data_IF_535956464411
#
_entry.id   IF_535956464411
#
_cell.length_a   1.000
_cell.length_b   1.000
_cell.length_c   1.000
_cell.angle_alpha   90.00
_cell.angle_beta   90.00
_cell.angle_gamma   90.00
#
_symmetry.space_group_name_H-M   'P 1'
#
loop_
_entity.id
_entity.type
_entity.pdbx_description
1 polymer ?
#
# COMPACT_ATOMS: atom_id res chain seq x y z
N UNK A 1 -83.68 36.86 -17.56
CA UNK A 1 -82.43 36.86 -18.34
C UNK A 1 -81.67 36.06 -17.38
N UNK A 2 -81.68 34.88 -16.79
CA UNK A 2 -81.16 33.90 -17.25
C UNK A 2 -79.76 33.68 -17.04
N UNK A 3 -79.21 33.53 -15.74
CA UNK A 3 -78.03 32.25 -14.96
C UNK A 3 -77.93 31.34 -15.86
N UNK A 4 -76.75 31.24 -16.41
CA UNK A 4 -76.17 29.75 -17.06
C UNK A 4 -75.24 29.23 -16.22
N UNK A 5 -75.15 28.34 -15.15
CA UNK A 5 -73.97 27.55 -14.91
C UNK A 5 -73.25 26.66 -15.97
N UNK A 6 -72.07 26.58 -15.84
CA UNK A 6 -71.13 25.35 -16.24
C UNK A 6 -70.50 25.28 -15.35
N UNK A 7 -70.58 24.39 -14.65
CA UNK A 7 -69.81 23.15 -14.15
C UNK A 7 -69.02 22.48 -14.47
N UNK A 8 -67.66 22.62 -14.74
CA UNK A 8 -66.52 22.44 -15.79
C UNK A 8 -65.86 20.96 -13.79
N UNK A 9 -66.32 19.52 -14.78
CA UNK A 9 -65.81 18.45 -14.07
C UNK A 9 -64.58 18.31 -14.01
N UNK A 10 -64.03 18.29 -13.08
CA UNK A 10 -62.25 17.88 -13.04
C UNK A 10 -61.97 16.97 -13.22
N UNK A 11 -61.55 16.66 -14.33
CA UNK A 11 -60.92 15.22 -14.37
C UNK A 11 -59.88 14.58 -14.03
N UNK A 12 -60.73 13.38 -13.27
CA UNK A 12 -59.71 12.85 -12.17
C UNK A 12 -58.38 12.23 -12.56
N UNK A 13 -57.61 13.12 -12.24
CA UNK A 13 -56.03 12.75 -12.21
C UNK A 13 -55.58 11.44 -11.67
N UNK A 14 -55.29 10.39 -12.62
CA UNK A 14 -54.98 9.08 -11.99
C UNK A 14 -53.81 9.42 -11.19
N UNK A 15 -54.33 8.53 -9.85
CA UNK A 15 -53.14 8.48 -8.86
C UNK A 15 -52.29 7.60 -9.33
N UNK A 16 -50.98 8.54 -9.35
CA UNK A 16 -49.84 7.87 -9.48
C UNK A 16 -49.69 7.16 -8.79
N UNK A 17 -49.21 5.66 -9.00
CA UNK A 17 -49.03 4.51 -8.19
C UNK A 17 -47.88 4.89 -7.66
N UNK A 18 -48.23 5.00 -6.07
CA UNK A 18 -46.94 4.95 -5.20
C UNK A 18 -46.09 4.19 -5.56
N UNK A 19 -44.83 4.21 -5.71
CA UNK A 19 -43.58 3.43 -6.55
C UNK A 19 -43.40 2.21 -5.20
N UNK A 20 -44.00 1.28 -5.61
CA UNK A 20 -43.89 0.09 -4.68
C UNK A 20 -42.49 0.08 -4.06
N UNK A 21 -42.13 0.07 -2.77
CA UNK A 21 -40.82 -0.54 -1.88
C UNK A 21 -40.62 -1.30 -2.98
N UNK A 22 -39.84 -1.11 -3.68
CA UNK A 22 -39.13 -2.38 -4.46
C UNK A 22 -37.84 -2.44 -3.22
N UNK A 23 -37.86 -3.81 -2.05
CA UNK A 23 -36.78 -4.01 -1.75
C UNK A 23 -35.62 -5.00 -2.56
N UNK A 24 -34.99 -3.72 -2.59
CA UNK A 24 -33.41 -4.50 -3.08
C UNK A 24 -33.33 -5.79 -3.14
N UNK A 25 -33.08 -7.01 -4.18
CA UNK A 25 -32.25 -8.51 -3.58
C UNK A 25 -31.11 -8.41 -3.00
N UNK A 26 -30.82 -9.40 -2.49
CA UNK A 26 -29.83 -9.23 -1.43
C UNK A 26 -28.80 -9.54 -2.32
N UNK A 27 -27.57 -9.27 -1.50
CA UNK A 27 -26.59 -8.71 -2.69
C UNK A 27 -25.24 -9.68 -2.09
N UNK A 28 -25.42 -10.19 -0.73
CA UNK A 28 -24.65 -11.08 -0.22
C UNK A 28 -25.17 -11.77 0.68
N UNK A 29 -24.28 -12.07 1.81
CA UNK A 29 -24.07 -12.52 3.33
C UNK A 29 -23.05 -12.31 4.03
N UNK A 30 -22.82 -11.28 5.08
CA UNK A 30 -21.52 -11.41 5.93
C UNK A 30 -21.29 -13.08 6.43
N UNK A 31 -19.87 -12.67 7.06
CA UNK A 31 -19.39 -14.03 7.48
C UNK A 31 -20.02 -14.23 8.89
N UNK A 32 -20.94 -13.59 9.55
CA UNK A 32 -21.39 -14.11 10.64
C UNK A 32 -23.56 -14.63 10.26
N UNK A 33 -23.19 -14.90 8.68
CA UNK A 33 -24.69 -15.11 8.38
C UNK A 33 -25.58 -13.71 7.84
N UNK A 34 -25.45 -12.66 8.52
CA UNK A 34 -26.28 -11.62 8.00
C UNK A 34 -26.51 -11.34 6.44
N UNK A 35 -27.67 -11.47 5.97
CA UNK A 35 -27.83 -10.73 4.43
C UNK A 35 -27.70 -9.39 4.28
N UNK A 36 -27.09 -8.86 3.57
CA UNK A 36 -27.11 -7.25 2.88
C UNK A 36 -27.19 -7.28 1.82
N UNK A 37 -28.37 -6.00 1.16
CA UNK A 37 -28.75 -5.38 0.09
C UNK A 37 -28.24 -4.53 -0.26
N UNK A 38 -27.01 -4.21 -0.31
CA UNK A 38 -25.90 -3.39 -1.12
C UNK A 38 -24.40 -3.46 -1.13
N UNK A 39 -23.43 -2.93 -1.53
CA UNK A 39 -21.99 -4.22 -2.03
C UNK A 39 -21.31 -3.17 -0.53
N UNK A 40 -20.53 -4.41 -0.88
CA UNK A 40 -19.36 -4.15 0.44
C UNK A 40 -18.62 -2.83 0.13
N UNK A 41 -17.93 -2.07 0.83
CA UNK A 41 -17.06 -1.06 0.62
C UNK A 41 -17.72 0.13 -0.31
N UNK A 42 -19.48 0.18 -0.46
CA UNK A 42 -20.12 0.84 -1.37
C UNK A 42 -21.18 1.53 -0.63
N UNK A 43 -21.27 2.93 -0.57
CA UNK A 43 -22.64 3.49 -0.09
C UNK A 43 -23.48 3.49 -1.69
N UNK A 44 -24.77 2.94 -1.99
CA UNK A 44 -25.26 3.16 -2.67
C UNK A 44 -27.09 4.69 -2.69
N UNK A 45 -26.45 5.63 -3.16
CA UNK A 45 -27.73 6.70 -3.67
C UNK A 45 -28.87 6.36 -3.71
N UNK A 46 -30.03 6.44 -3.71
CA UNK A 46 -30.94 6.47 -4.18
C UNK A 46 -31.90 7.70 -4.29
N UNK A 47 -31.51 8.45 -5.42
CA UNK A 47 -31.45 10.26 -5.15
C UNK A 47 -31.30 10.62 -4.10
N UNK A 48 -31.99 11.43 -3.29
CA UNK A 48 -31.87 12.19 -1.62
C UNK A 48 -31.46 10.90 -0.96
N UNK A 49 -31.89 9.68 -1.26
CA UNK A 49 -31.79 8.88 0.18
C UNK A 49 -30.51 7.98 -0.06
N UNK A 50 -30.10 7.30 0.90
CA UNK A 50 -29.20 6.77 1.02
C UNK A 50 -29.71 4.76 1.68
N UNK A 51 -29.07 3.75 0.57
CA UNK A 51 -29.49 2.96 0.25
C UNK A 51 -28.74 1.98 1.95
N UNK A 52 -29.84 1.73 3.15
CA UNK A 52 -29.52 0.42 4.09
C UNK A 52 -28.68 -1.22 3.88
N UNK A 53 -27.75 -0.59 3.81
CA UNK A 53 -27.03 -2.30 4.24
C UNK A 53 -27.49 -3.82 4.90
N UNK A 54 -28.35 -3.59 5.63
CA UNK A 54 -28.88 -4.19 6.46
C UNK A 54 -30.46 -4.92 6.34
N UNK A 55 -31.20 -3.99 5.41
CA UNK A 55 -32.66 -4.33 5.20
C UNK A 55 -32.95 -3.28 4.14
N UNK A 56 -32.01 -2.71 3.49
CA UNK A 56 -32.32 -2.71 1.41
C UNK A 56 -32.79 -1.39 1.66
N UNK A 57 -33.24 -0.55 2.13
CA UNK A 57 -34.73 0.34 2.76
C UNK A 57 -33.73 1.66 2.05
N UNK A 58 -34.28 2.64 1.37
CA UNK A 58 -33.55 4.06 0.57
C UNK A 58 -34.13 4.89 1.89
N UNK A 59 -33.45 5.79 3.04
CA UNK A 59 -33.24 6.51 3.73
C UNK A 59 -32.99 7.77 3.80
N UNK A 60 -33.42 8.84 4.39
CA UNK A 60 -32.60 10.24 4.25
C UNK A 60 -31.05 10.06 5.14
N UNK A 61 -30.99 9.02 5.95
CA UNK A 61 -29.74 8.77 7.03
C UNK A 61 -29.92 7.10 7.77
N UNK A 62 -28.90 6.45 6.96
CA UNK A 62 -29.04 5.21 7.68
C UNK A 62 -28.04 5.61 9.04
N UNK A 63 -27.59 6.04 9.52
CA UNK A 63 -27.07 6.50 11.03
C UNK A 63 -27.95 6.25 12.32
N UNK A 64 -29.11 7.28 11.71
CA UNK A 64 -30.36 7.33 12.38
C UNK A 64 -31.27 6.41 12.64
N UNK A 65 -31.14 5.21 11.62
CA UNK A 65 -31.84 4.14 11.21
C UNK A 65 -31.21 2.78 11.87
N UNK A 66 -29.73 3.12 12.29
CA UNK A 66 -29.13 2.01 12.89
C UNK A 66 -29.26 1.39 13.66
N UNK A 67 -30.25 1.78 14.84
CA UNK A 67 -30.91 1.53 16.08
C UNK A 67 -31.91 0.64 16.08
N UNK A 68 -32.41 1.01 14.86
CA UNK A 68 -33.10 -0.36 14.70
C UNK A 68 -32.97 -1.56 14.34
N UNK A 69 -31.81 -1.74 14.34
CA UNK A 69 -31.23 -2.84 14.11
C UNK A 69 -29.88 -3.07 15.11
N UNK A 70 -29.99 -2.66 16.07
CA UNK A 70 -29.15 -2.73 17.24
C UNK A 70 -27.60 -2.42 17.39
N UNK A 71 -27.37 -1.56 16.12
CA UNK A 71 -26.44 -1.45 15.35
C UNK A 71 -25.39 -0.52 15.50
N UNK A 72 -24.07 -0.15 16.16
CA UNK A 72 -23.64 1.21 15.56
C UNK A 72 -22.94 2.05 14.43
N UNK A 73 -22.53 3.39 14.03
CA UNK A 73 -22.13 3.84 13.03
C UNK A 73 -20.74 2.65 12.62
N UNK A 74 -19.99 2.18 13.82
CA UNK A 74 -18.72 2.04 13.72
C UNK A 74 -18.29 0.70 13.45
N UNK A 75 -19.52 -0.40 13.98
CA UNK A 75 -19.90 -1.60 13.74
C UNK A 75 -20.50 -2.04 12.42
N UNK A 76 -20.94 -0.83 12.06
CA UNK A 76 -22.11 -1.16 10.27
C UNK A 76 -20.64 -0.50 9.39
N UNK A 77 -20.17 0.67 9.69
CA UNK A 77 -18.69 0.72 8.78
C UNK A 77 -17.69 -0.60 8.65
N UNK A 78 -17.38 -0.79 9.94
CA UNK A 78 -16.22 -1.81 10.13
C UNK A 78 -16.82 -3.13 8.86
N UNK A 79 -18.05 -3.56 9.38
CA UNK A 79 -18.99 -4.80 8.73
C UNK A 79 -18.84 -4.77 7.66
N UNK A 80 -19.37 -3.43 6.65
CA UNK A 80 -19.57 -3.34 5.21
C UNK A 80 -18.14 -2.80 4.58
N UNK A 81 -17.13 -2.49 5.40
CA UNK A 81 -15.89 -2.57 4.81
C UNK A 81 -15.69 -0.97 4.19
N UNK A 82 -16.42 0.41 5.17
CA UNK A 82 -16.46 1.75 4.82
C UNK A 82 -15.73 2.39 5.36
N UNK A 83 -15.48 3.47 5.35
CA UNK A 83 -14.50 4.32 5.49
C UNK A 83 -15.36 5.19 7.43
N UNK A 84 -14.77 4.82 8.52
CA UNK A 84 -15.29 5.51 9.87
C UNK A 84 -15.89 6.83 9.43
N UNK A 85 -15.15 7.84 8.34
CA UNK A 85 -15.69 9.21 8.09
C UNK A 85 -16.78 9.22 7.00
N UNK A 86 -17.30 8.21 6.22
CA UNK A 86 -18.06 7.74 5.51
C UNK A 86 -19.70 8.24 5.81
N UNK A 87 -19.85 9.53 4.82
CA UNK A 87 -21.21 9.61 5.43
C UNK A 87 -22.59 8.80 4.66
N UNK A 88 -22.98 8.43 5.87
CA UNK A 88 -24.26 7.36 5.50
C UNK A 88 -25.58 8.22 5.56
N UNK A 89 -25.48 9.17 4.63
CA UNK A 89 -26.18 10.16 4.76
C UNK A 89 -27.05 10.47 2.84
N UNK A 90 -28.13 10.75 2.70
CA UNK A 90 -28.15 11.06 1.45
C UNK A 90 -27.38 13.25 1.38
N UNK A 91 -27.35 13.02 -0.04
CA UNK A 91 -26.49 14.70 -0.48
C UNK A 91 -27.02 15.49 -0.17
N UNK A 92 -28.65 15.64 0.11
CA UNK A 92 -29.54 16.81 0.73
C UNK A 92 -29.13 17.37 1.81
N UNK A 93 -29.93 15.82 2.80
CA UNK A 93 -30.01 15.49 4.28
C UNK A 93 -28.68 16.48 4.91
N UNK A 94 -27.24 15.94 3.59
CA UNK A 94 -26.17 16.53 4.20
C UNK A 94 -25.94 18.02 3.76
N UNK A 95 -26.30 18.50 2.72
CA UNK A 95 -26.27 19.95 2.69
C UNK A 95 -27.18 20.69 3.88
N UNK A 96 -28.39 20.06 4.31
CA UNK A 96 -28.68 20.32 5.13
C UNK A 96 -28.04 20.87 6.40
N UNK A 97 -27.96 19.32 6.94
CA UNK A 97 -27.09 19.53 8.06
C UNK A 97 -25.91 20.44 8.28
N UNK A 98 -24.90 20.62 6.97
CA UNK A 98 -23.60 21.32 7.49
C UNK A 98 -24.50 23.09 6.70
N UNK A 99 -25.47 23.33 6.51
CA UNK A 99 -26.28 24.66 6.60
C UNK A 99 -26.75 24.89 8.14
N UNK A 100 -27.27 24.15 8.67
CA UNK A 100 -27.46 24.11 9.85
C UNK A 100 -25.97 24.22 11.07
N UNK A 101 -25.33 23.59 10.97
CA UNK A 101 -23.68 23.65 11.43
C UNK A 101 -23.25 25.09 11.01
N UNK A 102 -23.30 25.34 10.19
CA UNK A 102 -22.70 26.48 9.80
C UNK A 102 -23.87 27.61 10.45
N UNK A 103 -25.14 27.73 10.63
CA UNK A 103 -25.63 28.56 11.72
C UNK A 103 -25.35 28.39 12.86
N UNK A 104 -24.72 27.46 13.25
CA UNK A 104 -24.66 27.11 14.99
C UNK A 104 -23.16 27.74 15.07
N UNK A 105 -22.21 27.25 14.01
CA UNK A 105 -20.71 28.08 14.37
C UNK A 105 -20.55 29.36 14.18
N UNK A 106 -22.11 30.12 13.64
CA UNK A 106 -21.71 31.57 14.21
C UNK A 106 -22.32 31.99 15.67
N UNK A 107 -23.16 31.20 15.78
CA UNK A 107 -24.43 32.00 17.15
C UNK A 107 -23.84 30.83 18.42
N UNK A 108 -23.68 29.50 18.45
CA UNK A 108 -23.55 28.82 19.56
C UNK A 108 -21.87 29.26 19.66
N UNK A 109 -21.51 29.56 21.26
CA UNK A 109 -20.28 30.04 21.25
C UNK A 109 -19.97 28.59 21.41
N UNK A 110 -20.08 27.64 22.13
CA UNK A 110 -19.37 26.58 22.87
C UNK A 110 -19.08 25.77 21.37
N UNK A 111 -19.96 25.86 20.35
CA UNK A 111 -19.47 25.40 19.09
C UNK A 111 -18.16 25.77 18.54
N UNK A 112 -18.16 27.05 18.53
CA UNK A 112 -17.01 28.24 18.11
C UNK A 112 -15.77 27.88 18.72
N UNK A 113 -16.06 27.88 20.15
CA UNK A 113 -14.36 27.34 20.89
C UNK A 113 -13.93 25.94 20.40
N UNK A 114 -14.85 24.89 20.36
CA UNK A 114 -14.65 23.57 20.27
C UNK A 114 -14.34 23.56 18.84
N UNK A 115 -14.70 24.27 17.36
CA UNK A 115 -14.03 24.06 16.01
C UNK A 115 -12.48 24.88 16.28
N UNK A 116 -12.11 26.20 17.01
CA UNK A 116 -11.34 26.36 17.10
C UNK A 116 -10.52 25.67 17.50
N UNK A 117 -10.36 24.92 18.81
CA UNK A 117 -9.95 23.82 19.24
C UNK A 117 -9.05 22.78 18.52
N UNK A 118 -9.84 22.38 17.80
CA UNK A 118 -10.15 21.38 16.52
C UNK A 118 -9.19 21.93 15.30
N UNK A 119 -9.31 22.99 15.06
CA UNK A 119 -8.32 23.70 14.08
C UNK A 119 -7.11 23.83 14.46
N UNK A 120 -6.80 24.28 16.09
CA UNK A 120 -5.25 24.46 16.14
C UNK A 120 -4.77 22.80 16.54
N UNK A 121 -5.22 21.85 16.91
CA UNK A 121 -4.53 20.61 16.83
C UNK A 121 -4.75 19.85 15.30
N UNK A 122 -5.80 20.39 14.25
CA UNK A 122 -5.36 20.07 13.03
C UNK A 122 -4.08 20.92 12.59
N UNK A 123 -3.95 21.55 12.73
CA UNK A 123 -2.34 22.68 12.40
C UNK A 123 -1.46 22.01 12.85
N UNK A 124 -1.41 21.81 14.42
CA UNK A 124 -0.04 21.20 15.16
C UNK A 124 0.22 19.75 14.75
N UNK A 125 -0.58 19.35 13.66
CA UNK A 125 -0.58 17.75 13.43
C UNK A 125 -0.67 16.64 14.33
N UNK A 126 -1.35 17.23 15.70
CA UNK A 126 -1.55 16.45 16.67
C UNK A 126 -2.91 15.38 16.14
N UNK A 127 -3.81 15.46 15.44
CA UNK A 127 -5.22 15.06 14.77
C UNK A 127 -4.84 13.89 13.95
N UNK A 128 -3.54 14.15 12.61
CA UNK A 128 -3.32 13.39 11.61
C UNK A 128 -1.91 12.14 12.93
N UNK A 129 -1.44 12.81 13.96
CA UNK A 129 -0.34 11.78 14.81
C UNK A 129 -1.55 10.76 15.45
N UNK A 130 -2.58 11.41 15.94
CA UNK A 130 -3.99 10.69 16.39
C UNK A 130 -4.58 9.87 15.57
N UNK A 131 -5.14 9.87 14.57
CA UNK A 131 -5.81 9.43 13.37
C UNK A 131 -4.63 7.93 13.11
N UNK A 132 -3.21 8.26 12.41
CA UNK A 132 -2.09 7.44 12.30
C UNK A 132 -2.03 6.35 13.72
N UNK A 133 -2.32 6.98 14.87
CA UNK A 133 -1.99 5.71 15.96
C UNK A 133 -2.90 5.02 16.21
N UNK A 134 -4.24 5.76 15.87
CA UNK A 134 -5.55 4.59 15.75
C UNK A 134 -5.44 3.41 15.04
N UNK A 135 -5.20 4.07 12.95
CA UNK A 135 -5.27 3.64 11.96
C UNK A 135 -3.94 2.19 12.43
N UNK A 136 -3.09 2.26 13.21
CA UNK A 136 -2.12 1.54 13.07
C UNK A 136 -2.65 -0.23 13.45
N UNK A 137 -1.81 -1.05 12.64
CA UNK A 137 -2.39 -2.38 12.33
C UNK A 137 -3.78 -2.61 12.22
N UNK A 138 -4.27 -1.84 11.53
CA UNK A 138 -5.87 -2.43 11.10
C UNK A 138 -5.80 -2.21 9.56
N UNK A 139 -6.75 -3.43 8.85
CA UNK A 139 -6.59 -3.48 7.30
C UNK A 139 -7.09 -2.38 7.03
N UNK A 140 -6.46 -1.83 5.48
CA UNK A 140 -7.99 -0.58 5.03
C UNK A 140 -9.33 -0.99 4.67
N UNK A 141 -9.98 -0.48 4.84
CA UNK A 141 -11.39 -0.59 4.57
C UNK A 141 -11.71 -0.57 2.80
N UNK A 142 -12.06 -1.86 2.26
CA UNK A 142 -12.76 -2.28 1.30
C UNK A 142 -12.87 -1.07 0.38
N UNK A 143 -13.70 0.05 0.57
CA UNK A 143 -13.99 1.64 -0.11
C UNK A 143 -12.79 2.11 -0.25
N UNK A 144 -12.07 2.40 0.48
CA UNK A 144 -10.50 2.78 0.28
C UNK A 144 -10.03 1.98 -0.74
N UNK A 145 -9.31 0.51 -0.36
CA UNK A 145 -8.75 -0.39 -1.49
C UNK A 145 -9.73 0.04 -2.58
N UNK A 146 -10.62 0.20 -2.95
CA UNK A 146 -11.48 0.71 -4.47
C UNK A 146 -11.44 1.80 -4.76
N UNK A 147 -11.31 2.94 -4.04
CA UNK A 147 -10.75 4.10 -4.06
C UNK A 147 -9.36 4.35 -4.64
N UNK A 148 -8.54 3.57 -4.22
CA UNK A 148 -7.41 3.88 -4.73
C UNK A 148 -6.62 2.92 -5.64
N UNK A 149 -7.38 2.17 -6.15
CA UNK A 149 -7.88 1.69 -7.25
C UNK A 149 -8.70 2.26 -8.78
N UNK A 150 -9.20 3.08 -8.30
CA UNK A 150 -10.00 4.02 -9.43
C UNK A 150 -8.72 5.01 -9.77
N UNK A 151 -8.28 5.59 -8.05
CA UNK A 151 -7.33 7.03 -8.30
C UNK A 151 -5.98 6.02 -9.31
N UNK A 152 -5.34 5.12 -8.86
CA UNK A 152 -4.23 4.71 -9.69
C UNK A 152 -4.21 5.03 -10.98
N UNK A 153 -5.65 4.79 -11.62
CA UNK A 153 -5.74 4.68 -13.07
C UNK A 153 -6.15 6.23 -13.42
N UNK A 154 -6.79 7.34 -12.88
CA UNK A 154 -7.12 8.42 -13.19
C UNK A 154 -6.20 9.62 -12.83
N UNK A 155 -4.37 9.54 -12.68
CA UNK A 155 -3.14 10.55 -12.70
C UNK A 155 -3.16 10.89 -13.94
N UNK A 156 -3.47 12.05 -14.91
CA UNK A 156 -2.64 12.27 -16.48
C UNK A 156 -1.44 12.05 -15.87
N UNK A 157 -0.78 11.12 -17.29
CA UNK A 157 0.51 10.19 -17.08
C UNK A 157 1.46 11.87 -16.46
N UNK A 158 1.41 13.44 -17.26
CA UNK A 158 1.87 14.54 -17.08
C UNK A 158 2.10 14.60 -15.63
N UNK A 159 1.18 14.55 -14.74
CA UNK A 159 1.06 15.02 -13.68
C UNK A 159 1.88 14.15 -12.45
N UNK A 160 1.87 12.77 -12.73
CA UNK A 160 2.59 11.00 -12.77
C UNK A 160 4.26 11.39 -12.84
N UNK A 161 4.29 12.54 -13.38
CA UNK A 161 5.80 12.33 -14.75
C UNK A 161 6.46 13.30 -13.54
N UNK A 162 5.87 14.59 -13.57
CA UNK A 162 6.22 15.56 -12.75
C UNK A 162 6.84 15.75 -11.19
N UNK A 163 5.64 14.64 -10.77
CA UNK A 163 5.98 14.24 -9.23
C UNK A 163 7.60 13.05 -9.32
N UNK A 164 7.26 12.95 -10.14
CA UNK A 164 8.12 11.61 -10.18
C UNK A 164 9.46 12.70 -10.46
N UNK A 165 10.02 13.63 -11.68
CA UNK A 165 10.89 14.17 -11.07
C UNK A 165 11.11 15.08 -10.48
N UNK A 166 10.10 15.66 -9.50
CA UNK A 166 10.41 16.48 -8.47
C UNK A 166 10.53 15.63 -7.07
N UNK A 167 10.39 14.17 -6.99
CA UNK A 167 11.33 13.30 -6.35
C UNK A 167 12.45 13.13 -6.41
N UNK A 168 12.81 13.15 -7.96
CA UNK A 168 14.20 12.32 -8.17
C UNK A 168 15.37 13.50 -8.18
N UNK A 169 14.85 14.89 -8.11
CA UNK A 169 15.30 16.21 -7.94
C UNK A 169 15.64 16.34 -6.54
N UNK A 170 14.65 16.10 -5.45
CA UNK A 170 14.71 15.90 -3.88
C UNK A 170 15.75 14.91 -3.68
N UNK A 171 15.87 14.16 -3.97
CA UNK A 171 16.81 12.77 -3.60
C UNK A 171 18.20 13.60 -4.06
N UNK A 172 18.10 13.55 -5.24
CA UNK A 172 19.80 14.17 -5.76
C UNK A 172 20.27 15.12 -4.85
N UNK A 173 19.14 16.68 -4.71
CA UNK A 173 19.37 17.22 -3.67
C UNK A 173 20.28 16.99 -2.12
N UNK A 174 19.45 16.00 -1.52
CA UNK A 174 19.42 15.24 -0.18
C UNK A 174 21.04 14.71 -0.55
N UNK A 175 21.45 14.01 -2.04
CA UNK A 175 22.55 13.27 -1.72
C UNK A 175 23.83 14.25 -2.07
N UNK A 176 23.84 15.59 -2.63
CA UNK A 176 25.10 16.28 -2.88
C UNK A 176 24.50 16.86 -1.62
N UNK A 177 23.80 17.37 -0.75
CA UNK A 177 24.21 17.96 0.82
C UNK A 177 24.69 17.00 1.62
N UNK A 178 24.85 15.58 1.73
CA UNK A 178 25.44 14.74 2.47
C UNK A 178 26.77 14.69 2.24
N UNK A 179 27.25 14.41 0.75
CA UNK A 179 28.68 14.99 0.42
C UNK A 179 29.21 16.25 0.70
N UNK A 180 28.52 16.93 0.69
CA UNK A 180 29.22 18.62 1.05
C UNK A 180 29.36 18.43 2.24
N UNK A 181 28.54 17.91 3.19
CA UNK A 181 28.81 17.88 4.79
C UNK A 181 30.14 17.27 5.53
N UNK A 182 30.93 15.95 4.48
CA UNK A 182 31.81 15.42 4.37
C UNK A 182 32.93 15.85 3.54
N UNK A 183 32.57 16.93 2.56
CA UNK A 183 34.33 17.51 2.28
C UNK A 183 34.31 16.49 0.71
N UNK A 184 33.32 16.47 0.04
CA UNK A 184 33.17 15.33 -0.78
C UNK A 184 32.53 15.93 -2.10
N UNK A 185 33.27 15.91 -2.93
CA UNK A 185 33.07 16.64 -4.31
C UNK A 185 31.13 16.27 -4.91
N UNK A 186 31.18 15.33 -4.77
CA UNK A 186 29.96 13.71 -4.74
C UNK A 186 28.98 13.41 -4.11
N UNK A 187 28.44 12.72 -3.84
CA UNK A 187 27.87 11.39 -3.62
C UNK A 187 28.56 10.07 -3.90
N UNK A 188 29.42 10.18 -5.05
CA UNK A 188 29.98 8.62 -6.33
C UNK A 188 31.61 8.47 -5.19
N UNK A 189 32.00 10.20 -4.89
CA UNK A 189 33.33 10.14 -4.41
C UNK A 189 33.18 9.65 -2.41
N UNK A 190 32.59 10.13 -1.95
CA UNK A 190 31.78 9.74 -0.68
C UNK A 190 31.48 8.42 -0.55
N UNK A 191 30.63 7.83 -1.30
CA UNK A 191 30.03 6.80 -1.20
C UNK A 191 31.72 5.17 -1.42
N UNK A 192 32.00 5.78 -2.44
CA UNK A 192 33.49 5.21 -3.00
C UNK A 192 34.53 4.98 -2.05
N UNK A 193 35.03 5.92 -1.44
CA UNK A 193 35.74 6.37 -0.82
C UNK A 193 35.30 5.58 0.99
N UNK A 194 34.26 5.54 1.39
CA UNK A 194 33.92 5.00 2.37
C UNK A 194 33.35 3.16 2.02
N UNK A 195 32.78 2.82 0.88
CA UNK A 195 33.40 1.34 1.14
C UNK A 195 34.71 1.44 0.51
N UNK A 196 35.44 1.74 -0.25
CA UNK A 196 36.85 1.42 0.24
C UNK A 196 37.29 1.14 1.51
N UNK A 197 37.35 2.09 2.09
CA UNK A 197 37.12 1.52 3.65
C UNK A 197 36.63 0.36 5.13
N UNK A 198 35.85 -0.02 3.49
CA UNK A 198 35.06 -1.26 3.95
C UNK A 198 33.63 -0.84 5.11
N UNK A 199 33.28 0.30 4.85
CA UNK A 199 32.20 0.45 5.31
C UNK A 199 30.59 -0.27 4.67
N UNK A 200 29.51 -0.43 5.42
CA UNK A 200 28.35 -1.09 4.93
C UNK A 200 27.47 0.31 4.55
N UNK A 201 27.10 0.45 3.56
CA UNK A 201 26.13 1.52 3.13
C UNK A 201 24.94 1.92 4.35
N UNK A 202 25.01 1.08 5.16
CA UNK A 202 24.09 1.37 6.29
C UNK A 202 25.04 2.33 7.11
N UNK A 203 25.98 2.31 7.71
CA UNK A 203 27.07 2.88 8.31
C UNK A 203 27.38 4.33 7.58
N UNK A 204 27.29 4.62 5.75
CA UNK A 204 27.71 5.39 5.17
C UNK A 204 26.20 6.16 5.79
N UNK A 205 24.91 5.49 5.27
CA UNK A 205 23.76 6.29 5.84
C UNK A 205 24.22 7.40 6.98
N UNK A 206 24.16 6.59 8.04
CA UNK A 206 23.85 7.17 9.20
C UNK A 206 25.36 8.09 9.53
N UNK A 207 26.18 7.87 8.96
CA UNK A 207 27.38 8.73 8.92
C UNK A 207 27.14 9.95 7.96
N UNK A 208 26.40 10.17 7.19
CA UNK A 208 25.60 10.96 5.95
C UNK A 208 24.62 11.81 6.65
N UNK A 209 23.87 11.46 8.30
CA UNK A 209 22.78 11.90 8.66
C UNK A 209 21.89 11.58 8.05
N UNK A 210 21.95 10.52 8.01
CA UNK A 210 20.61 10.05 6.77
C UNK A 210 19.69 8.63 7.68
N UNK A 211 18.51 8.51 7.28
CA UNK A 211 17.85 7.00 7.70
C UNK A 211 19.23 6.02 7.18
N UNK A 212 19.49 5.11 8.16
CA UNK A 212 20.30 3.53 7.81
C UNK A 212 19.87 3.36 6.76
N UNK A 213 18.82 3.06 6.32
CA UNK A 213 18.20 2.28 4.95
C UNK A 213 18.58 3.43 3.54
N UNK A 214 18.53 4.71 3.60
CA UNK A 214 18.81 5.48 2.66
C UNK A 214 19.69 5.00 1.60
N UNK A 215 20.26 4.79 1.56
CA UNK A 215 21.82 4.80 0.57
C UNK A 215 20.86 3.29 -0.07
N UNK A 216 20.53 2.21 0.86
CA UNK A 216 20.09 1.13 0.02
C UNK A 216 19.23 0.87 -0.68
N UNK A 217 18.26 1.69 -0.68
CA UNK A 217 16.76 1.93 -1.33
C UNK A 217 16.87 2.91 -2.34
N UNK A 218 18.49 4.24 -2.12
CA UNK A 218 17.44 5.23 -3.17
C UNK A 218 19.16 5.39 -4.30
N UNK A 219 20.13 4.60 -3.76
CA UNK A 219 21.58 5.00 -4.63
C UNK A 219 21.16 4.39 -5.72
N UNK A 220 20.29 3.65 -6.48
CA UNK A 220 20.18 3.39 -7.66
C UNK A 220 19.15 4.17 -8.15
N UNK A 221 18.84 5.09 -7.71
CA UNK A 221 17.96 6.12 -8.23
C UNK A 221 18.41 7.07 -8.99
N UNK A 222 19.60 7.90 -7.66
CA UNK A 222 20.29 8.68 -7.85
C UNK A 222 21.76 8.40 -8.87
N UNK A 223 22.66 7.62 -8.74
CA UNK A 223 23.43 6.77 -9.40
C UNK A 223 23.67 5.30 -9.45
N UNK A 224 22.95 5.26 -10.26
CA UNK A 224 22.49 3.32 -10.87
C UNK A 224 24.04 2.37 -10.97
N UNK A 225 25.22 3.23 -11.94
CA UNK A 225 26.65 2.72 -12.34
C UNK A 225 27.09 2.80 -10.86
N UNK A 226 27.17 3.52 -9.58
CA UNK A 226 27.75 3.46 -8.21
C UNK A 226 27.09 2.03 -7.51
N UNK A 227 25.57 2.40 -7.47
CA UNK A 227 24.65 1.00 -7.23
C UNK A 227 25.51 -0.27 -7.53
N UNK A 228 25.76 -0.51 -9.32
CA UNK A 228 26.29 -1.58 -9.66
C UNK A 228 27.59 -1.94 -9.05
N UNK A 229 28.44 -0.71 -8.96
CA UNK A 229 29.87 -1.18 -8.79
C UNK A 229 30.26 -1.25 -6.92
N UNK A 230 29.47 -0.87 -6.34
CA UNK A 230 29.16 -1.32 -4.68
C UNK A 230 28.36 -2.58 -4.62
N UNK A 231 27.43 -3.09 -5.54
CA UNK A 231 27.00 -4.81 -5.44
C UNK A 231 28.08 -5.93 -6.01
N UNK A 232 28.89 -4.87 -6.68
CA UNK A 232 30.07 -5.91 -7.62
C UNK A 232 31.17 -5.93 -6.39
N UNK A 233 32.06 -5.09 -6.12
CA UNK A 233 32.35 -5.34 -4.84
C UNK A 233 32.57 -5.64 -3.62
N UNK A 234 31.18 -5.74 -2.99
CA UNK A 234 30.54 -6.70 -2.50
C UNK A 234 29.88 -8.09 -2.47
N UNK A 235 30.06 -8.50 -3.91
CA UNK A 235 30.09 -9.82 -4.03
C UNK A 235 31.43 -9.95 -4.11
N UNK A 236 32.42 -9.62 -4.67
CA UNK A 236 33.88 -9.91 -4.70
C UNK A 236 34.27 -10.06 -3.06
N UNK A 237 34.11 -9.05 -2.37
CA UNK A 237 34.61 -9.22 -0.67
C UNK A 237 34.06 -10.44 0.04
N UNK A 238 32.50 -10.73 -0.59
CA UNK A 238 32.31 -12.31 -0.28
C UNK A 238 32.50 -13.45 -0.57
N UNK A 239 32.82 -13.67 -1.93
CA UNK A 239 33.93 -14.63 -2.47
C UNK A 239 35.30 -14.28 -2.52
N UNK A 240 35.74 -13.66 -2.28
CA UNK A 240 37.38 -13.23 -1.40
C UNK A 240 37.39 -14.89 -0.31
N UNK A 241 36.59 -14.66 0.50
CA UNK A 241 36.61 -16.18 1.49
C UNK A 241 36.96 -17.10 1.03
N UNK A 242 36.14 -17.34 -0.29
CA UNK A 242 35.90 -19.14 -1.07
C UNK A 242 37.42 -19.06 -2.07
N UNK A 243 38.16 -18.06 -2.34
CA UNK A 243 39.15 -18.26 -3.51
C UNK A 243 40.49 -19.05 -3.02
N UNK A 244 40.79 -19.08 -1.69
CA UNK A 244 41.90 -19.93 -1.74
C UNK A 244 41.64 -21.51 -1.32
N UNK A 245 40.25 -21.83 -0.88
CA UNK A 245 39.25 -23.00 -0.94
C UNK A 245 39.34 -23.76 -2.39
N UNK A 246 38.84 -23.03 -2.95
CA UNK A 246 38.69 -23.35 -4.64
C UNK A 246 39.72 -23.35 -5.64
N UNK A 247 40.84 -22.54 -5.14
CA UNK A 247 42.11 -23.11 -6.09
C UNK A 247 42.86 -24.19 -5.43
N UNK A 248 42.53 -24.68 -4.41
CA UNK A 248 43.59 -26.00 -3.86
C UNK A 248 42.73 -26.95 -4.10
N UNK A 249 41.25 -26.84 -4.76
CA UNK A 249 40.08 -27.35 -5.48
C UNK A 249 40.76 -27.70 -7.22
N UNK A 250 41.52 -26.84 -7.73
CA UNK A 250 41.91 -26.22 -9.18
C UNK A 250 40.65 -25.61 -9.76
N UNK A 251 40.23 -24.71 -8.88
CA UNK A 251 38.93 -24.15 -9.33
C UNK A 251 39.48 -22.40 -9.06
N UNK A 252 38.84 -21.87 -10.58
CA UNK A 252 39.60 -20.33 -10.81
C UNK A 252 38.97 -19.49 -9.96
N UNK A 253 37.36 -19.69 -10.01
CA UNK A 253 36.65 -18.61 -8.79
C UNK A 253 35.42 -19.74 -8.85
N UNK A 254 34.29 -18.60 -7.73
CA UNK A 254 33.45 -19.37 -7.38
C UNK A 254 32.16 -19.99 -8.70
N UNK A 255 32.20 -18.94 -9.20
CA UNK A 255 30.79 -19.53 -10.82
C UNK A 255 31.31 -20.75 -10.99
N UNK A 256 32.59 -20.82 -11.62
CA UNK A 256 32.99 -22.29 -12.13
C UNK A 256 33.17 -23.28 -10.93
N UNK A 257 33.17 -23.25 -10.10
CA UNK A 257 33.06 -24.25 -8.82
C UNK A 257 31.74 -24.64 -8.93
N UNK A 258 30.67 -23.55 -8.89
CA UNK A 258 29.33 -23.93 -8.82
C UNK A 258 28.73 -24.57 -9.81
N UNK A 259 29.13 -24.04 -11.21
CA UNK A 259 28.58 -24.47 -12.23
C UNK A 259 28.98 -25.92 -12.39
N UNK A 260 30.26 -26.39 -12.10
CA UNK A 260 30.52 -28.08 -12.49
C UNK A 260 30.21 -28.79 -11.70
N UNK A 261 30.14 -27.72 -9.97
CA UNK A 261 29.78 -29.60 -8.94
C UNK A 261 28.35 -29.22 -8.68
N UNK A 262 27.06 -28.43 -9.36
CA UNK A 262 26.08 -28.42 -9.16
C UNK A 262 25.42 -28.99 -10.32
N UNK A 263 25.44 -28.16 -11.89
CA UNK A 263 25.06 -28.36 -13.00
C UNK A 263 25.61 -29.71 -13.34
N UNK A 264 27.07 -29.62 -13.66
CA UNK A 264 27.23 -30.70 -14.36
C UNK A 264 27.60 -31.96 -13.31
N UNK A 265 28.25 -32.01 -12.03
CA UNK A 265 28.26 -33.16 -11.16
C UNK A 265 27.04 -33.47 -10.52
N UNK A 266 26.24 -32.99 -10.61
CA UNK A 266 24.72 -32.50 -9.58
C UNK A 266 25.40 -32.81 -8.01
N UNK A 267 25.82 -32.19 -7.76
CA UNK A 267 26.12 -32.27 -6.48
C UNK A 267 25.25 -31.62 -5.57
N UNK A 268 25.21 -32.39 -4.67
CA UNK A 268 23.74 -31.49 -3.28
C UNK A 268 24.90 -30.55 -3.05
N UNK A 269 23.99 -29.48 -2.36
CA UNK A 269 24.41 -28.07 -1.83
C UNK A 269 25.14 -28.34 -0.47
N UNK A 270 24.97 -29.23 0.26
CA UNK A 270 25.31 -30.52 1.49
C UNK A 270 26.43 -30.89 0.87
N UNK A 271 26.74 -31.43 0.07
CA UNK A 271 27.59 -32.26 -0.21
C UNK A 271 29.04 -31.26 -0.78
N UNK A 272 28.51 -30.15 -1.51
CA UNK A 272 29.30 -28.80 -1.88
C UNK A 272 29.64 -28.03 -0.96
N UNK A 273 29.19 -28.07 0.62
CA UNK A 273 29.17 -27.38 1.76
C UNK A 273 30.40 -28.06 2.43
N UNK A 274 29.86 -29.50 2.60
CA UNK A 274 31.24 -30.55 2.93
C UNK A 274 32.69 -30.36 2.51
N UNK A 275 32.63 -30.43 1.55
CA UNK A 275 33.79 -30.40 0.36
C UNK A 275 34.44 -29.11 0.49
N UNK A 276 34.29 -27.90 0.52
CA UNK A 276 34.74 -26.29 0.85
C UNK A 276 34.71 -26.36 2.51
N UNK A 277 34.18 -27.02 2.94
CA UNK A 277 34.25 -26.69 4.61
C UNK A 277 33.24 -25.71 4.89
N UNK A 278 32.66 -24.89 4.01
CA UNK A 278 31.29 -23.89 4.06
C UNK A 278 30.06 -24.35 5.19
N UNK A 279 29.24 -23.23 5.49
CA UNK A 279 27.81 -23.91 5.77
C UNK A 279 26.86 -23.83 4.32
N UNK A 280 26.08 -24.80 4.30
CA UNK A 280 25.04 -24.56 3.43
C UNK A 280 24.70 -23.58 2.74
N UNK A 281 24.33 -22.38 4.01
CA UNK A 281 23.87 -21.65 3.44
C UNK A 281 25.03 -20.15 3.03
N UNK A 282 26.16 -20.55 3.10
CA UNK A 282 26.95 -19.93 2.53
C UNK A 282 26.93 -20.51 1.37
N UNK A 283 26.56 -21.41 0.67
CA UNK A 283 26.68 -21.83 -0.62
C UNK A 283 24.97 -22.03 -1.37
N UNK A 284 23.99 -21.83 -0.55
CA UNK A 284 22.98 -21.33 -1.34
C UNK A 284 23.10 -19.84 -1.65
N UNK A 285 23.22 -19.04 -0.84
CA UNK A 285 23.89 -17.61 -1.04
C UNK A 285 24.57 -17.45 -2.11
N UNK A 286 25.60 -17.98 -2.44
CA UNK A 286 26.95 -17.91 -3.67
C UNK A 286 25.80 -18.64 -4.92
N UNK A 287 25.16 -19.43 -4.54
CA UNK A 287 24.30 -19.79 -5.88
C UNK A 287 23.14 -18.92 -6.20
N UNK A 288 22.84 -18.08 -5.29
CA UNK A 288 21.42 -17.21 -6.03
C UNK A 288 22.39 -16.01 -6.71
N UNK A 289 23.40 -15.37 -5.94
CA UNK A 289 24.23 -14.59 -6.46
C UNK A 289 24.85 -14.59 -7.50
N UNK A 290 25.39 -15.68 -8.10
CA UNK A 290 25.93 -15.90 -9.16
C UNK A 290 24.78 -16.50 -10.37
N UNK A 291 23.68 -16.34 -9.91
CA UNK A 291 22.56 -16.88 -11.05
C UNK A 291 22.53 -18.12 -11.17
N UNK A 292 23.18 -19.54 -10.59
CA UNK A 292 23.27 -20.40 -10.87
C UNK A 292 21.72 -21.00 -10.35
N UNK A 293 21.31 -21.30 -11.07
CA UNK A 293 19.57 -22.30 -10.60
C UNK A 293 19.53 -23.37 -9.44
N UNK A 294 19.35 -23.53 -8.40
CA UNK A 294 19.19 -24.30 -7.65
C UNK A 294 17.82 -25.32 -8.31
N UNK A 295 18.41 -26.31 -8.59
CA UNK A 295 18.05 -27.76 -8.66
C UNK A 295 17.47 -28.74 -7.24
N UNK A 296 16.14 -28.89 -6.76
CA UNK A 296 16.02 -29.77 -5.96
C UNK A 296 16.65 -31.12 -6.32
N UNK A 297 16.81 -31.87 -5.32
CA UNK A 297 17.39 -33.35 -5.63
C UNK A 297 17.56 -33.47 -7.16
N UNK A 298 18.83 -32.69 -7.46
CA UNK A 298 19.65 -33.02 -8.99
C UNK A 298 20.18 -34.44 -8.74
N UNK A 299 21.03 -34.75 -7.63
CA UNK A 299 21.52 -36.41 -7.49
C UNK A 299 20.93 -37.41 -7.83
N UNK A 300 19.46 -37.37 -7.06
CA UNK A 300 18.58 -38.26 -6.79
C UNK A 300 18.04 -38.57 -8.71
N UNK A 301 17.59 -37.18 -9.09
CA UNK A 301 17.03 -37.15 -10.50
C UNK A 301 18.08 -38.15 -11.90
N UNK A 302 19.71 -37.78 -11.21
CA UNK A 302 20.37 -37.66 -12.11
C UNK A 302 20.53 -39.57 -11.78
N UNK A 303 20.97 -39.61 -10.88
CA UNK A 303 20.72 -41.07 -10.49
C UNK A 303 19.62 -42.30 -11.39
N UNK A 304 18.24 -41.79 -11.14
CA UNK A 304 17.27 -41.84 -11.96
C UNK A 304 17.16 -42.32 -12.60
N UNK A 305 17.72 -41.17 -13.70
CA UNK A 305 18.07 -40.95 -15.23
C UNK A 305 18.97 -42.08 -15.92
N UNK A 306 20.23 -42.24 -14.79
CA UNK A 306 20.93 -43.61 -15.34
C UNK A 306 20.90 -45.00 -14.60
N UNK A 307 19.78 -45.07 -14.30
CA UNK A 307 18.97 -46.56 -14.31
C UNK A 307 18.26 -46.49 -15.40
N UNK A 308 17.68 -45.81 -16.00
CA UNK A 308 16.31 -45.85 -16.86
C UNK A 308 17.08 -45.67 -18.40
N UNK A 309 18.50 -45.39 -18.78
CA UNK A 309 19.50 -45.65 -19.94
C UNK A 309 19.97 -46.52 -19.74
#
# INVERSE_FOLDING_TARGET
MSAEMISQVDGGRPAAARPGRAIRPVAGVLPDGTAFFAPVGEVILDGPKVVCHLCGRSLRSVAAHLAAHGWTKEKYCKAFGLERSQPLEGPETRKLRAAALTARLIFDPAIRAGSAAGRQRARSGDLARDAAAAARGRPFPEQRRRKAARSAGTFPAEIARARRERADRYLAAVAADAARRHGQPGLREFVLARTAAGASLAAISREAGLHKDWMSRHLAAVDRELAESVRRQRADSRDAGWLPLLQRLGFPDVPSYLRERHLAQHRTVHGMATEIGLSQHAVESALRRHGVARVPHAAKRHAAGQRAA
#
